data_IF_358431859498
#
_entry.id   IF_358431859498
#
_cell.length_a   1.000
_cell.length_b   1.000
_cell.length_c   1.000
_cell.angle_alpha   90.00
_cell.angle_beta   90.00
_cell.angle_gamma   90.00
#
_symmetry.space_group_name_H-M   'P 1'
#
loop_
_entity.id
_entity.type
_entity.pdbx_description
1 polymer ?
#
# COMPACT_ATOMS: atom_id res chain seq x y z
N UNK A 1 -5.38 15.08 10.21
CA UNK A 1 -4.51 13.89 10.50
C UNK A 1 -5.10 12.93 8.49
N UNK A 2 -4.37 13.23 7.85
CA UNK A 2 -4.85 12.47 6.31
C UNK A 2 -4.75 11.18 6.56
N UNK A 3 -5.88 11.09 5.43
CA UNK A 3 -5.94 9.48 5.63
C UNK A 3 -5.64 8.54 4.29
N UNK A 4 -5.02 7.79 4.54
CA UNK A 4 -4.87 7.07 2.82
C UNK A 4 -5.62 5.65 3.07
N UNK A 5 -6.00 5.12 2.15
CA UNK A 5 -6.38 3.75 1.63
C UNK A 5 -5.60 3.10 0.85
N UNK A 6 -5.24 2.20 0.90
CA UNK A 6 -4.48 1.46 0.41
C UNK A 6 -4.99 0.00 -0.45
N UNK A 7 -5.82 -0.30 -1.62
CA UNK A 7 -6.53 -0.90 -2.30
C UNK A 7 -6.36 -2.09 -3.38
N UNK A 8 -6.53 -3.18 -2.70
CA UNK A 8 -6.02 -4.54 -3.85
C UNK A 8 -7.94 -5.43 -3.42
N UNK A 9 -7.55 -6.07 -3.94
CA UNK A 9 -8.24 -7.33 -4.75
C UNK A 9 -8.82 -7.57 -3.40
N UNK A 10 -7.93 -9.08 -2.31
CA UNK A 10 -8.10 -9.56 -1.80
C UNK A 10 -7.72 -9.08 -0.31
N UNK A 11 -6.84 -8.22 -0.33
CA UNK A 11 -6.24 -7.44 0.88
C UNK A 11 -5.56 -8.53 2.00
N UNK A 12 -4.92 -9.51 0.82
CA UNK A 12 -3.98 -10.81 1.49
C UNK A 12 -2.45 -10.34 1.65
N UNK A 13 -1.68 -10.06 0.58
CA UNK A 13 -0.88 -9.97 0.05
C UNK A 13 0.13 -8.01 0.12
N UNK A 14 -0.59 -8.13 -1.23
CA UNK A 14 0.49 -6.85 -1.87
C UNK A 14 -0.25 -5.76 -0.90
N UNK A 15 -1.49 -5.03 -0.45
CA UNK A 15 -2.17 -4.27 0.37
C UNK A 15 -1.20 -3.93 1.88
N UNK A 16 -1.31 -5.19 2.05
CA UNK A 16 -0.95 -5.60 3.45
C UNK A 16 0.53 -5.37 3.58
N UNK A 17 1.25 -5.24 2.76
CA UNK A 17 2.98 -5.39 2.50
C UNK A 17 2.79 -3.46 2.54
N UNK A 18 2.11 -2.90 1.89
CA UNK A 18 2.02 -1.60 1.68
C UNK A 18 1.76 -0.76 2.70
N UNK A 19 0.59 -1.27 3.28
CA UNK A 19 0.10 -0.51 4.53
C UNK A 19 1.24 -0.59 5.67
N UNK A 20 2.01 -1.83 6.15
CA UNK A 20 3.07 -1.54 6.82
C UNK A 20 4.41 -0.67 6.63
N UNK A 21 4.61 -0.88 5.34
CA UNK A 21 5.76 -0.11 4.82
C UNK A 21 5.28 1.47 5.48
N UNK A 22 4.31 1.43 4.60
CA UNK A 22 3.82 2.70 4.44
C UNK A 22 3.85 3.71 6.06
N UNK A 23 3.38 2.91 7.08
CA UNK A 23 3.13 3.09 8.20
C UNK A 23 4.35 3.20 8.62
N UNK A 24 5.45 2.62 8.38
CA UNK A 24 7.19 2.48 9.43
C UNK A 24 7.89 4.06 8.45
N UNK A 25 7.16 4.33 6.59
CA UNK A 25 7.68 4.97 6.10
C UNK A 25 7.19 6.72 7.03
N UNK A 26 5.78 6.41 7.49
CA UNK A 26 5.56 7.96 8.27
C UNK A 26 5.90 8.27 9.49
N UNK A 27 6.16 6.73 10.04
CA UNK A 27 6.79 7.15 11.77
C UNK A 27 8.27 7.48 11.43
N UNK A 28 9.07 6.68 10.38
CA UNK A 28 10.29 7.39 9.98
C UNK A 28 10.41 8.77 9.89
N UNK A 29 9.72 9.36 9.09
CA UNK A 29 9.48 11.16 8.59
C UNK A 29 8.84 11.66 9.40
N UNK A 30 8.49 11.34 11.16
CA UNK A 30 7.45 11.86 11.45
C UNK A 30 6.31 12.85 10.96
N UNK A 31 5.75 11.86 9.85
CA UNK A 31 4.19 11.96 9.14
C UNK A 31 3.10 11.43 9.62
N UNK A 32 2.42 12.66 10.32
CA UNK A 32 0.75 12.28 10.60
C UNK A 32 -0.07 11.87 9.54
N UNK A 33 -0.15 10.51 9.58
CA UNK A 33 -0.61 9.87 8.22
C UNK A 33 -1.53 8.84 8.86
N UNK A 34 -2.88 8.34 8.68
CA UNK A 34 -3.65 7.84 8.90
C UNK A 34 -3.86 6.37 7.62
N UNK A 35 -3.28 5.24 7.76
CA UNK A 35 -3.17 4.27 6.81
C UNK A 35 -3.70 2.76 7.52
N UNK A 36 -4.86 3.16 5.66
CA UNK A 36 -5.25 1.68 5.83
C UNK A 36 -5.37 0.61 4.75
N UNK A 37 -5.43 -0.61 4.70
CA UNK A 37 -5.45 -1.13 3.46
C UNK A 37 -7.21 -1.66 3.86
N UNK A 38 -7.44 -2.68 2.11
CA UNK A 38 -9.02 -3.68 2.11
C UNK A 38 -8.65 -4.10 0.70
N UNK A 39 -9.29 -4.94 0.62
CA UNK A 39 -9.92 -5.67 -1.02
C UNK A 39 -11.05 -5.40 -1.16
N UNK A 40 -11.73 -5.79 -2.13
CA UNK A 40 -12.81 -5.73 -2.85
C UNK A 40 -13.98 -7.12 -2.04
N UNK A 41 -12.57 -8.18 -1.92
CA UNK A 41 -13.03 -9.55 -1.01
C UNK A 41 -12.14 -9.66 -0.02
N UNK A 42 -12.56 -9.86 1.10
CA UNK A 42 -11.98 -10.68 2.33
C UNK A 42 -11.43 -11.70 2.24
N UNK A 43 -10.04 -12.42 2.49
CA UNK A 43 -9.58 -13.83 2.51
C UNK A 43 -8.68 -13.68 3.94
N UNK A 44 -7.81 -13.82 3.72
CA UNK A 44 -6.77 -14.09 5.12
C UNK A 44 -5.08 -13.63 4.46
N UNK A 45 -4.49 -12.98 5.46
CA UNK A 45 -3.38 -11.97 5.05
C UNK A 45 -2.39 -13.57 4.89
N UNK A 46 -1.53 -13.39 3.67
CA UNK A 46 -0.81 -14.48 3.24
C UNK A 46 0.57 -14.64 4.34
N UNK A 47 1.06 -15.94 4.32
CA UNK A 47 1.99 -16.43 5.47
C UNK A 47 3.34 -15.72 4.84
N UNK A 48 3.54 -15.98 3.65
CA UNK A 48 4.87 -14.91 3.12
C UNK A 48 5.19 -13.53 3.16
N UNK A 49 3.95 -13.22 3.22
CA UNK A 49 3.62 -11.56 3.37
C UNK A 49 4.12 -11.72 4.56
N UNK A 50 3.58 -12.20 5.77
CA UNK A 50 4.09 -12.06 7.32
C UNK A 50 5.64 -12.26 7.22
N UNK A 51 6.28 -13.18 6.65
CA UNK A 51 7.41 -13.63 6.74
C UNK A 51 8.43 -12.65 6.49
N UNK A 52 8.30 -11.95 5.04
CA UNK A 52 8.62 -11.22 4.40
C UNK A 52 8.75 -9.61 5.16
N UNK A 53 7.81 -9.43 6.07
CA UNK A 53 7.59 -8.22 6.35
C UNK A 53 8.25 -8.29 7.83
N UNK A 54 8.60 -9.50 8.79
CA UNK A 54 9.29 -9.77 9.46
C UNK A 54 10.46 -9.31 9.22
N UNK A 55 11.38 -9.90 8.61
CA UNK A 55 12.16 -9.35 8.29
C UNK A 55 12.80 -7.90 8.34
N UNK A 56 11.92 -7.24 8.68
CA UNK A 56 12.22 -5.60 8.16
C UNK A 56 11.65 -5.27 9.36
N UNK A 57 11.42 -5.70 10.72
CA UNK A 57 10.68 -5.31 12.10
C UNK A 57 9.42 -5.08 11.74
N UNK A 58 8.65 -5.39 10.89
CA UNK A 58 7.13 -5.14 10.46
C UNK A 58 6.47 -6.19 10.75
N UNK A 59 5.63 -6.41 11.69
CA UNK A 59 4.62 -7.38 12.38
C UNK A 59 3.34 -6.97 11.46
N UNK A 60 3.02 -8.29 10.95
CA UNK A 60 1.59 -8.29 10.08
C UNK A 60 0.66 -9.86 10.90
N UNK A 61 1.77 -10.33 11.58
CA UNK A 61 0.62 -11.25 12.38
C UNK A 61 -0.80 -11.12 13.15
N UNK A 62 -0.81 -10.17 13.33
CA UNK A 62 -1.75 -9.41 14.11
C UNK A 62 -3.31 -8.83 12.86
N UNK A 63 -2.74 -8.33 11.68
CA UNK A 63 -3.78 -7.88 10.69
C UNK A 63 -4.63 -8.76 10.11
N UNK A 64 -5.51 -8.75 10.03
CA UNK A 64 -6.63 -9.24 9.00
C UNK A 64 -6.94 -8.50 7.80
N UNK A 65 -7.39 -9.91 7.24
CA UNK A 65 -8.02 -9.35 5.40
C UNK A 65 -9.23 -8.82 5.92
N UNK A 66 -9.41 -7.48 4.90
CA UNK A 66 -10.81 -6.91 5.00
C UNK A 66 -11.06 -6.47 3.89
N UNK A 67 -12.37 -6.12 4.00
CA UNK A 67 -13.24 -5.27 2.64
C UNK A 67 -13.35 -3.94 2.91
N UNK A 68 -13.52 -2.89 2.07
CA UNK A 68 -13.76 -1.46 1.80
C UNK A 68 -14.65 -1.40 3.08
N UNK A 69 -15.98 -2.05 3.10
CA UNK A 69 -16.85 -1.32 3.88
C UNK A 69 -16.43 -1.75 5.50
N UNK A 70 -15.47 -2.50 5.46
CA UNK A 70 -15.26 -3.02 7.56
C UNK A 70 -14.40 -1.85 7.71
N UNK A 71 -14.33 -0.86 6.98
CA UNK A 71 -13.67 0.38 7.50
C UNK A 71 -14.13 1.93 8.12
N UNK A 72 -14.06 2.43 8.85
CA UNK A 72 -14.51 3.28 9.40
C UNK A 72 -14.50 4.40 8.50
N UNK A 73 -15.76 5.03 8.24
CA UNK A 73 -16.14 6.13 6.89
C UNK A 73 -15.32 5.73 5.32
N UNK A 74 -15.83 4.74 4.79
CA UNK A 74 -14.82 4.38 3.83
C UNK A 74 -14.60 5.30 2.68
N UNK A 75 -15.66 6.31 2.58
CA UNK A 75 -15.92 7.29 1.72
C UNK A 75 -14.95 8.07 1.86
N UNK A 76 -14.33 8.41 2.88
CA UNK A 76 -13.68 9.94 3.62
C UNK A 76 -12.33 9.62 3.54
N UNK A 77 -11.22 9.69 2.81
CA UNK A 77 -10.08 9.29 2.09
C UNK A 77 -9.85 9.99 1.52
N UNK A 78 -8.16 11.28 1.91
CA UNK A 78 -7.70 12.14 0.91
C UNK A 78 -6.93 11.40 -0.26
N UNK A 79 -6.28 10.38 0.18
CA UNK A 79 -5.91 9.20 -1.31
C UNK A 79 -6.40 8.13 -0.97
N UNK A 80 -6.05 7.58 -2.41
CA UNK A 80 -6.42 6.36 -2.24
C UNK A 80 -5.65 5.89 -3.47
N UNK A 81 -4.97 4.84 -3.27
CA UNK A 81 -4.00 3.84 -3.75
C UNK A 81 -4.28 2.56 -4.20
N UNK A 82 -4.36 2.35 -5.47
CA UNK A 82 -4.81 0.63 -5.98
C UNK A 82 -3.39 -0.08 -6.14
N UNK A 83 -3.24 -0.89 -5.99
CA UNK A 83 -2.03 -2.08 -6.04
C UNK A 83 -1.98 -2.98 -6.93
N UNK A 84 -3.02 -3.58 -7.03
CA UNK A 84 -3.24 -4.85 -7.83
C UNK A 84 -3.04 -4.46 -9.70
N UNK A 85 -2.82 -5.74 -10.01
CA UNK A 85 -2.99 -5.21 -11.52
C UNK A 85 -4.16 -4.32 -12.07
N UNK A 86 -5.55 -5.58 -11.66
CA UNK A 86 -6.78 -5.56 -12.19
C UNK A 86 -7.75 -4.27 -10.95
N UNK A 87 -7.23 -4.02 -9.96
CA UNK A 87 -7.86 -3.23 -8.88
C UNK A 87 -8.64 -2.22 -9.46
N UNK A 88 -8.00 -1.63 -10.40
CA UNK A 88 -8.28 -0.09 -10.97
C UNK A 88 -9.59 -0.29 -11.52
N UNK A 89 -10.04 -1.47 -12.15
CA UNK A 89 -11.55 -1.81 -12.87
C UNK A 89 -12.22 -2.18 -11.67
N UNK A 90 -12.30 -2.52 -10.26
CA UNK A 90 -13.05 -2.85 -9.08
C UNK A 90 -12.86 -2.01 -8.15
N UNK A 91 -12.13 -0.59 -8.68
CA UNK A 91 -12.13 0.58 -7.68
C UNK A 91 -13.16 0.97 -7.55
N UNK A 92 -13.61 1.54 -6.08
CA UNK A 92 -15.18 2.35 -6.20
C UNK A 92 -15.12 3.58 -6.62
N UNK A 93 -16.07 4.12 -6.67
CA UNK A 93 -16.09 5.82 -7.43
C UNK A 93 -15.95 6.34 -6.16
N UNK A 94 -14.84 7.52 -6.27
CA UNK A 94 -14.80 8.26 -5.10
C UNK A 94 -14.86 9.96 -5.09
N UNK A 95 -14.92 10.47 -4.52
CA UNK A 95 -15.59 11.82 -4.77
C UNK A 95 -14.26 12.91 -5.39
N UNK A 96 -14.24 13.92 -5.95
CA UNK A 96 -13.30 14.63 -6.39
C UNK A 96 -11.95 15.10 -5.92
N UNK A 97 -12.35 15.31 -4.40
CA UNK A 97 -11.41 16.05 -3.64
C UNK A 97 -10.45 14.51 -3.33
N UNK A 98 -10.90 13.60 -3.25
CA UNK A 98 -9.98 12.53 -3.20
C UNK A 98 -8.52 12.44 -4.36
N UNK A 99 -7.25 12.14 -3.93
CA UNK A 99 -6.46 11.93 -4.96
C UNK A 99 -6.20 10.79 -5.34
N UNK A 100 -6.57 9.96 -6.56
CA UNK A 100 -6.28 8.76 -6.38
C UNK A 100 -5.15 8.52 -7.55
N UNK A 101 -4.99 7.39 -7.20
CA UNK A 101 -3.36 6.62 -7.81
C UNK A 101 -3.18 5.11 -7.86
N UNK A 102 -2.56 4.87 -9.40
CA UNK A 102 -2.53 3.30 -9.51
C UNK A 102 -0.97 2.85 -9.88
N UNK A 103 -1.06 2.46 -8.63
CA UNK A 103 0.37 1.12 -8.63
C UNK A 103 0.56 0.36 -8.93
N UNK A 104 0.61 -0.25 -9.74
CA UNK A 104 0.43 -2.27 -10.07
C UNK A 104 1.48 -2.62 -10.09
N UNK A 105 1.86 -3.77 -9.07
CA UNK A 105 2.55 -4.58 -8.50
C UNK A 105 1.88 -5.88 -9.02
N UNK A 106 3.38 -6.82 -9.30
CA UNK A 106 3.04 -8.12 -9.49
C UNK A 106 2.71 -8.69 -8.68
N UNK A 107 1.60 -9.84 -8.52
CA UNK A 107 1.16 -10.32 -7.63
C UNK A 107 2.28 -11.59 -6.99
N UNK A 108 2.98 -12.14 -6.00
CA UNK A 108 3.90 -12.51 -5.56
C UNK A 108 3.50 -14.21 -5.43
N UNK A 109 2.04 -14.33 -5.07
CA UNK A 109 1.34 -14.97 -4.84
C UNK A 109 1.97 -16.68 -5.63
N UNK A 110 2.39 -17.57 -5.00
CA UNK A 110 2.84 -18.89 -5.81
C UNK A 110 3.90 -18.71 -6.33
N UNK A 111 4.68 -17.68 -6.14
CA UNK A 111 6.27 -17.62 -6.44
C UNK A 111 7.33 -17.80 -4.97
N UNK A 112 8.62 -18.14 -4.99
CA UNK A 112 9.75 -17.96 -4.24
C UNK A 112 9.40 -16.65 -2.87
N UNK A 113 10.22 -17.57 -2.17
CA UNK A 113 10.39 -15.79 -1.17
C UNK A 113 11.28 -14.86 -1.44
N UNK A 114 12.09 -15.37 -2.14
CA UNK A 114 12.90 -14.44 -3.18
C UNK A 114 11.94 -13.43 -3.71
N UNK A 115 10.96 -13.81 -4.59
CA UNK A 115 10.19 -12.98 -5.18
C UNK A 115 9.19 -12.52 -4.72
N UNK A 116 8.82 -12.66 -3.50
CA UNK A 116 8.25 -12.03 -2.28
C UNK A 116 8.99 -10.95 -1.82
N UNK A 117 10.38 -11.05 -1.48
CA UNK A 117 11.51 -9.78 -1.06
C UNK A 117 11.84 -9.06 -2.30
N UNK A 118 11.25 -9.17 -3.50
CA UNK A 118 11.90 -8.47 -4.26
C UNK A 118 10.40 -7.80 -4.50
N UNK A 119 9.36 -7.97 -4.24
CA UNK A 119 8.11 -7.05 -4.60
C UNK A 119 8.04 -5.90 -3.06
N UNK A 120 8.40 -6.75 -2.00
CA UNK A 120 8.27 -6.19 -0.88
C UNK A 120 9.54 -5.16 -0.58
N UNK A 121 9.77 -4.79 -1.46
CA UNK A 121 11.54 -4.23 -2.11
C UNK A 121 10.58 -2.87 -2.37
N UNK A 122 10.24 -3.53 -4.11
CA UNK A 122 10.01 -2.19 -5.05
C UNK A 122 8.83 -1.98 -3.78
N UNK A 123 7.57 -2.47 -2.95
CA UNK A 123 7.01 -1.47 -2.20
C UNK A 123 7.07 -0.51 -1.15
N UNK A 124 8.12 -0.86 -0.61
CA UNK A 124 8.85 -0.18 0.10
C UNK A 124 9.91 1.07 -0.71
N UNK A 125 10.10 1.31 -1.75
CA UNK A 125 10.59 2.24 -2.20
C UNK A 125 9.26 3.19 -2.46
N UNK A 126 8.66 2.57 -3.20
CA UNK A 126 6.93 3.35 -3.76
C UNK A 126 6.73 4.21 -2.49
N UNK A 127 6.44 3.25 -1.64
CA UNK A 127 5.37 4.14 -0.58
C UNK A 127 6.14 4.81 0.03
N UNK A 128 7.61 4.68 0.60
CA UNK A 128 8.65 5.86 1.24
C UNK A 128 8.45 7.11 0.02
N UNK A 129 8.79 7.00 -1.04
CA UNK A 129 8.56 8.02 -1.94
C UNK A 129 7.14 8.86 -1.93
N UNK A 130 6.03 8.08 -2.10
CA UNK A 130 4.82 8.66 -1.88
C UNK A 130 4.92 9.64 -0.50
N UNK A 131 5.49 8.99 1.02
CA UNK A 131 5.68 9.11 2.28
C UNK A 131 6.46 10.79 2.51
N UNK A 132 7.19 10.41 1.47
CA UNK A 132 8.38 11.39 1.54
C UNK A 132 8.02 12.72 0.90
N UNK A 133 7.13 12.56 -0.25
CA UNK A 133 6.26 13.45 -0.95
C UNK A 133 5.56 14.18 -0.21
N UNK A 134 4.36 13.29 0.57
CA UNK A 134 3.49 14.29 1.41
C UNK A 134 4.51 14.44 2.58
N UNK A 135 5.41 14.57 3.10
CA UNK A 135 6.05 15.35 4.09
C UNK A 135 6.58 16.72 3.47
N UNK A 136 7.25 16.73 2.32
CA UNK A 136 7.71 17.71 1.86
C UNK A 136 6.71 18.72 0.95
N UNK A 137 5.67 18.30 0.68
CA UNK A 137 4.69 19.00 0.02
C UNK A 137 5.03 18.99 -1.49
N UNK A 138 5.72 17.59 -1.73
CA UNK A 138 6.38 17.34 -3.24
C UNK A 138 4.90 17.01 -4.09
N UNK A 139 5.23 16.76 -5.21
CA UNK A 139 3.97 16.31 -6.50
C UNK A 139 4.06 14.72 -5.67
N UNK A 140 2.54 13.73 -5.50
CA UNK A 140 2.55 12.57 -5.33
C UNK A 140 3.18 11.99 -6.31
N UNK A 141 3.90 10.80 -6.46
CA UNK A 141 3.97 10.03 -7.77
C UNK A 141 2.87 9.66 -8.51
N UNK A 142 2.51 9.75 -9.74
CA UNK A 142 1.21 9.78 -10.63
C UNK A 142 1.66 7.83 -11.17
N UNK A 143 2.39 7.29 -10.98
CA UNK A 143 2.74 5.94 -11.18
C UNK A 143 3.31 4.87 -10.60
N UNK A 144 3.56 3.86 -10.78
CA UNK A 144 4.71 2.51 -10.02
C UNK A 144 5.89 3.33 -10.46
N UNK A 145 6.31 3.86 -11.48
CA UNK A 145 7.58 4.40 -11.73
C UNK A 145 8.19 4.71 -10.98
N UNK A 146 9.16 4.41 -10.61
CA UNK A 146 9.77 5.55 -9.00
C UNK A 146 10.41 6.68 -9.56
N UNK A 147 10.20 7.59 -8.69
CA UNK A 147 10.94 8.55 -8.68
C UNK A 147 12.47 8.66 -9.48
N UNK A 148 12.83 9.62 -9.98
CA UNK A 148 14.19 9.27 -10.55
C UNK A 148 15.32 9.41 -9.66
N UNK A 149 15.01 10.71 -8.43
CA UNK A 149 15.78 10.13 -7.46
C UNK A 149 15.97 8.57 -6.63
N UNK A 150 14.81 7.36 -7.07
CA UNK A 150 15.09 6.67 -6.58
C UNK A 150 15.24 5.64 -7.10
N UNK A 151 14.65 5.54 -8.59
CA UNK A 151 15.29 4.74 -9.60
C UNK A 151 16.83 5.12 -10.42
N UNK A 152 17.42 5.98 -9.70
CA UNK A 152 19.12 5.92 -10.11
C UNK A 152 19.77 5.37 -8.89
N UNK A 153 19.55 4.94 -8.00
CA UNK A 153 20.16 3.87 -7.04
C UNK A 153 20.66 2.64 -7.42
#
# INVERSE_FOLDING_TARGET
>A
MPRLLILCTHNSARSQMAEGLTRKAAQDLDLDLDVFSAGTEATSVKANAVTVMAELGIDLSQNTSKTLFDLPDPWNFEYVVTVCDSAAQACPTYPATTTLRHYPFTDPSGGSLERWRTVRDQFDAQFTAFAQALKEGWPIPESYELSPAVSVV
#
